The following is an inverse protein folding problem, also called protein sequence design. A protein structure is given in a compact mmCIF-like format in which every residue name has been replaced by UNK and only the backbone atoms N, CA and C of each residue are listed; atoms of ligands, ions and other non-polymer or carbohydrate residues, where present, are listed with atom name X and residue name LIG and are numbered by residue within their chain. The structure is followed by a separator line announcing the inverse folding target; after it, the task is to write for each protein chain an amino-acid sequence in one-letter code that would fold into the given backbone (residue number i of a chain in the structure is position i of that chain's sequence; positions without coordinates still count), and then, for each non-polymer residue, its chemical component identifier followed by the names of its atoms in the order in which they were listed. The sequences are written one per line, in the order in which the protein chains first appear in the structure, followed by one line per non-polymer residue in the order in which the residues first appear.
data_IF_589256081124
#
_entry.id   IF_589256081124
#
_cell.length_a   1.000
_cell.length_b   1.000
_cell.length_c   1.000
_cell.angle_alpha   90.00
_cell.angle_beta   90.00
_cell.angle_gamma   90.00
#
_symmetry.space_group_name_H-M   'P 1'
#
loop_
_entity.id
_entity.type
_entity.pdbx_description
1 polymer ?
#
# COMPACT_ATOMS: atom_id res chain seq x y z
N UNK A 1 -3.50 -25.97 -0.76
CA UNK A 1 -2.59 -25.11 -0.01
C UNK A 1 -2.89 -24.16 -1.09
N UNK A 2 -2.37 -24.24 -2.56
CA UNK A 2 -2.29 -23.16 -3.08
C UNK A 2 -3.34 -21.84 -3.43
N UNK A 3 -4.16 -22.59 -3.82
CA UNK A 3 -5.87 -21.54 -3.24
C UNK A 3 -6.09 -20.66 -2.24
N UNK A 4 -5.43 -21.40 -0.98
CA UNK A 4 -5.74 -20.81 0.24
C UNK A 4 -4.10 -19.57 -0.12
N UNK A 5 -2.91 -19.53 -0.70
CA UNK A 5 -1.99 -18.89 -0.71
C UNK A 5 -2.48 -17.46 -2.06
N UNK A 6 -3.08 -18.23 -2.67
CA UNK A 6 -3.69 -17.19 -3.66
C UNK A 6 -4.88 -16.06 -3.64
N UNK A 7 -5.74 -16.97 -2.63
CA UNK A 7 -6.56 -16.47 -1.99
C UNK A 7 -6.20 -15.08 -0.54
N UNK A 8 -5.01 -15.19 -0.09
CA UNK A 8 -4.35 -14.51 0.74
C UNK A 8 -3.70 -13.52 0.16
N UNK A 9 -2.87 -13.76 -0.49
CA UNK A 9 -2.06 -12.68 -1.56
C UNK A 9 -3.38 -12.01 -2.24
N UNK A 10 -4.12 -12.22 -2.61
CA UNK A 10 -5.17 -11.49 -3.30
C UNK A 10 -5.67 -10.41 -2.48
N UNK A 11 -6.41 -11.31 -0.94
CA UNK A 11 -7.12 -10.45 0.36
C UNK A 11 -5.76 -9.49 0.53
N UNK A 12 -4.43 -9.68 0.75
CA UNK A 12 -2.85 -8.51 1.05
C UNK A 12 -3.31 -7.76 -0.31
N UNK A 13 -3.22 -8.03 -1.91
CA UNK A 13 -3.35 -6.77 -2.47
C UNK A 13 -4.56 -5.79 -2.53
N UNK A 14 -5.71 -6.73 -2.18
CA UNK A 14 -7.01 -5.78 -1.99
C UNK A 14 -7.20 -4.89 -0.53
N UNK A 15 -6.47 -5.19 0.13
CA UNK A 15 -6.14 -4.72 1.58
C UNK A 15 -5.21 -3.33 1.36
N UNK A 16 -3.98 -3.76 0.57
CA UNK A 16 -2.95 -2.97 0.57
C UNK A 16 -3.20 -1.73 -0.47
N UNK A 17 -3.96 -1.45 -1.61
CA UNK A 17 -4.24 -0.87 -2.44
C UNK A 17 -5.40 -0.15 -1.53
N UNK A 18 -6.34 -0.37 -1.12
CA UNK A 18 -7.27 0.10 -0.27
C UNK A 18 -6.72 1.36 1.16
N UNK A 19 -5.98 1.22 1.37
CA UNK A 19 -4.98 1.33 2.57
C UNK A 19 -4.38 2.73 2.01
N UNK A 20 -3.45 2.55 0.37
CA UNK A 20 -2.46 3.45 -0.34
C UNK A 20 -3.78 4.00 -0.34
N UNK A 21 -4.70 3.97 -0.90
CA UNK A 21 -5.99 5.18 -1.83
C UNK A 21 -6.16 5.89 -0.43
N UNK A 22 -6.29 5.26 0.83
CA UNK A 22 -6.51 6.36 2.21
C UNK A 22 -5.55 7.05 2.24
N UNK A 23 -3.88 6.86 2.09
CA UNK A 23 -3.11 7.32 2.59
C UNK A 23 -2.79 8.46 1.12
N UNK A 24 -3.02 8.27 -0.13
CA UNK A 24 -3.01 9.53 -1.10
C UNK A 24 -3.86 10.12 -0.98
N UNK A 25 -5.34 9.90 -0.69
CA UNK A 25 -6.15 10.82 -0.23
C UNK A 25 -5.62 11.71 1.14
N UNK A 26 -5.20 11.37 2.43
CA UNK A 26 -4.98 12.14 3.44
C UNK A 26 -4.00 13.29 3.09
N UNK A 27 -2.59 12.77 2.32
CA UNK A 27 -1.48 13.52 0.98
C UNK A 27 -1.96 14.69 0.79
N UNK A 28 -2.90 14.26 -0.33
CA UNK A 28 -3.95 15.41 -1.17
C UNK A 28 -4.32 16.26 -0.38
N UNK A 29 -4.83 16.16 0.37
CA UNK A 29 -5.63 16.78 1.60
C UNK A 29 -4.79 17.91 2.50
N UNK A 30 -3.71 17.28 3.48
CA UNK A 30 -2.72 17.98 4.26
C UNK A 30 -2.20 19.08 3.34
N UNK A 31 -1.63 18.50 1.90
CA UNK A 31 -1.12 19.85 0.73
C UNK A 31 -2.03 20.60 0.19
N UNK A 32 -3.24 20.33 0.22
CA UNK A 32 -4.42 21.37 0.03
C UNK A 32 -4.33 22.13 1.56
N UNK A 33 -4.59 21.84 2.71
CA UNK A 33 -4.42 22.77 3.71
C UNK A 33 -3.23 23.62 3.92
N UNK A 34 -2.02 23.31 3.67
CA UNK A 34 -0.99 24.08 3.58
C UNK A 34 -1.37 25.40 2.71
N UNK A 35 -2.16 25.38 1.93
CA UNK A 35 -1.89 26.62 0.73
C UNK A 35 -3.50 27.58 1.18
N UNK A 36 -4.11 27.63 2.28
CA UNK A 36 -5.47 28.35 2.69
C UNK A 36 -5.22 29.52 4.04
N UNK A 37 -5.41 30.31 3.27
CA UNK A 37 -5.87 32.02 4.30
C UNK A 37 -5.81 31.82 5.80
N UNK A 38 -5.50 30.21 6.37
CA UNK A 38 -5.99 30.83 7.93
C UNK A 38 -4.17 30.25 9.08
N UNK A 39 -3.36 30.15 8.63
CA UNK A 39 -2.06 30.10 8.76
C UNK A 39 -1.05 30.95 9.89
N UNK A 40 -2.28 32.04 10.52
CA UNK A 40 -1.47 32.77 10.70
C UNK A 40 -1.46 32.65 12.43
N UNK A 41 -0.98 31.44 12.93
CA UNK A 41 -0.66 31.32 14.18
C UNK A 41 -0.33 30.23 14.43
N UNK A 42 0.95 29.66 14.86
CA UNK A 42 1.68 28.57 15.54
C UNK A 42 1.93 27.31 14.98
N UNK A 43 2.05 27.20 13.95
CA UNK A 43 2.13 25.49 13.11
C UNK A 43 3.21 25.47 12.20
N UNK A 44 4.05 25.84 12.03
CA UNK A 44 5.33 25.24 10.94
C UNK A 44 6.00 23.91 11.85
N UNK A 45 5.75 23.47 12.29
CA UNK A 45 5.91 22.29 12.60
C UNK A 45 5.14 20.96 12.22
N UNK A 46 3.71 21.16 12.32
CA UNK A 46 2.75 20.26 12.19
C UNK A 46 2.56 19.79 10.86
N UNK A 47 2.56 20.68 9.84
CA UNK A 47 2.22 20.02 8.56
C UNK A 47 3.47 19.21 8.38
N UNK A 48 4.31 19.36 8.87
CA UNK A 48 5.84 17.97 8.37
C UNK A 48 5.22 16.69 8.91
N UNK A 49 4.78 17.33 10.22
CA UNK A 49 4.62 16.06 11.06
C UNK A 49 2.77 15.22 10.35
N UNK A 50 2.21 16.40 9.52
CA UNK A 50 0.75 15.72 9.49
C UNK A 50 1.00 14.66 7.58
N UNK A 51 2.08 15.25 7.15
CA UNK A 51 2.46 14.45 5.96
C UNK A 51 3.60 13.46 6.02
N UNK A 52 3.97 13.29 7.27
CA UNK A 52 4.87 12.31 7.49
C UNK A 52 4.40 10.82 7.49
N UNK A 53 3.45 10.73 8.44
CA UNK A 53 2.57 9.61 8.38
C UNK A 53 1.85 9.05 7.57
N UNK A 54 1.30 9.91 6.98
CA UNK A 54 0.67 9.26 5.45
C UNK A 54 1.22 9.08 4.45
N UNK A 55 2.46 9.77 4.52
CA UNK A 55 3.45 9.47 3.66
C UNK A 55 4.03 7.92 3.75
N UNK A 56 4.70 7.89 5.31
CA UNK A 56 4.95 6.45 5.52
C UNK A 56 4.05 5.04 5.01
N UNK A 57 2.69 5.86 6.00
CA UNK A 57 1.39 4.32 5.76
C UNK A 57 1.70 4.31 3.84
N UNK A 58 1.68 5.02 2.97
CA UNK A 58 1.99 5.40 1.54
C UNK A 58 2.74 3.85 1.65
N UNK A 59 3.69 4.18 1.63
CA UNK A 59 4.88 2.93 1.28
C UNK A 59 4.71 2.19 1.87
N UNK A 60 4.40 1.91 3.26
CA UNK A 60 4.24 0.33 3.65
C UNK A 60 3.11 -0.23 3.37
N UNK A 61 1.77 0.33 2.99
CA UNK A 61 0.73 -0.38 2.13
C UNK A 61 1.65 -0.24 0.64
N UNK A 62 2.45 -0.11 0.31
CA UNK A 62 3.17 -0.28 -1.21
C UNK A 62 4.12 -1.55 -1.57
N UNK A 63 4.79 -1.78 0.13
CA UNK A 63 5.82 -2.57 0.19
C UNK A 63 4.67 -3.93 0.76
N UNK A 64 3.47 -3.70 1.18
CA UNK A 64 2.45 -4.86 1.80
C UNK A 64 1.72 -5.38 0.27
N UNK A 65 1.42 -4.22 -0.60
CA UNK A 65 0.57 -5.08 -1.95
C UNK A 65 2.01 -5.69 -2.94
N UNK A 66 3.50 -4.96 -2.84
CA UNK A 66 4.57 -6.00 -3.53
C UNK A 66 4.96 -7.26 -2.79
N UNK A 67 4.81 -7.46 -1.52
CA UNK A 67 4.68 -8.40 -1.15
C UNK A 67 3.90 -9.31 -0.93
N UNK A 68 2.71 -8.99 -1.49
CA UNK A 68 1.25 -9.91 -1.47
C UNK A 68 1.44 -10.44 -3.52
N UNK A 69 1.87 -9.72 -4.04
CA UNK A 69 2.04 -9.72 -5.39
C UNK A 69 3.12 -10.72 -5.93
N UNK A 70 4.81 -10.85 -5.06
CA UNK A 70 5.11 -11.76 -4.62
C UNK A 70 4.49 -12.83 -4.38
N UNK A 71 4.02 -13.24 -3.21
CA UNK A 71 3.37 -14.35 -2.67
C UNK A 71 2.15 -15.18 -4.26
N UNK A 72 1.59 -14.38 -5.08
CA UNK A 72 0.93 -14.66 -6.13
C UNK A 72 1.56 -14.92 -7.34
N UNK A 73 2.69 -14.69 -7.44
CA UNK A 73 4.08 -15.46 -8.52
C UNK A 73 4.42 -16.28 -8.14
N UNK A 74 4.92 -16.41 -7.14
CA UNK A 74 5.41 -17.53 -6.07
C UNK A 74 4.38 -18.93 -6.35
N UNK A 75 3.09 -18.19 -6.13
CA UNK A 75 2.63 -19.47 -6.43
C UNK A 75 2.15 -20.20 -7.63
N UNK A 76 2.57 -19.06 -8.64
CA UNK A 76 2.30 -19.47 -10.24
C UNK A 76 3.27 -20.41 -10.82
N UNK A 77 4.66 -19.47 -10.17
CA UNK A 77 5.55 -20.30 -10.52
C UNK A 77 5.81 -21.46 -10.36
N UNK A 78 5.15 -21.96 -9.05
CA UNK A 78 5.22 -23.23 -8.34
C UNK A 78 4.14 -24.21 -8.45
N UNK A 79 3.14 -23.67 -9.53
CA UNK A 79 2.19 -24.15 -10.41
C UNK A 79 2.59 -24.85 -11.79
N UNK A 80 3.56 -24.32 -12.40
CA UNK A 80 3.82 -24.22 -13.28
C UNK A 80 5.20 -25.05 -13.16
N UNK A 81 5.69 -24.73 -12.42
CA UNK A 81 7.28 -26.35 -12.28
C UNK A 81 6.32 -27.69 -12.04
N UNK A 82 5.15 -27.88 -11.41
CA UNK A 82 4.15 -28.71 -10.94
C UNK A 82 3.78 -29.54 -12.57
N UNK A 83 3.47 -28.71 -13.14
CA UNK A 83 2.92 -28.91 -14.89
C UNK A 83 4.03 -29.34 -15.32
N UNK A 84 5.15 -28.56 -15.37
CA UNK A 84 6.68 -29.12 -16.35
C UNK A 84 7.27 -30.61 -15.73
N UNK A 85 6.72 -30.69 -14.60
CA UNK A 85 7.12 -32.43 -13.82
C UNK A 85 6.41 -33.59 -14.35
N UNK A 86 5.20 -33.12 -14.73
CA UNK A 86 3.77 -34.06 -15.31
C UNK A 86 3.73 -33.94 -16.51
N UNK A 87 4.50 -33.44 -17.08
CA UNK A 87 4.59 -33.30 -18.49
C UNK A 87 5.75 -34.06 -19.48
#
# INVERSE_FOLDING_TARGET
MVSNILNTGLQGIRQGVQGAEKAASQIARAGQSGSGDDAAASQGNDLYTDLAEPLVDLKLYETSVKASAKVVKVADEVIGTLLDIKA
#
